data_IF_517194840574
#
_entry.id   IF_517194840574
#
_cell.length_a   1.000
_cell.length_b   1.000
_cell.length_c   1.000
_cell.angle_alpha   90.00
_cell.angle_beta   90.00
_cell.angle_gamma   90.00
#
_symmetry.space_group_name_H-M   'P 1'
#
loop_
_entity.id
_entity.type
_entity.pdbx_description
1 polymer ?
#
# COMPACT_ATOMS: atom_id res chain seq x y z
N UNK A 1 92.02 -36.65 -6.33
CA UNK A 1 90.76 -37.08 -6.68
C UNK A 1 89.72 -36.94 -6.16
N UNK A 2 88.28 -36.24 -6.24
CA UNK A 2 87.48 -35.40 -5.64
C UNK A 2 86.17 -35.72 -6.45
N UNK A 3 85.75 -36.71 -5.75
CA UNK A 3 84.41 -37.29 -6.28
C UNK A 3 83.50 -36.02 -5.50
N UNK A 4 82.39 -35.47 -6.88
CA UNK A 4 81.09 -34.99 -6.71
C UNK A 4 80.01 -35.76 -7.04
N UNK A 5 79.33 -35.97 -5.64
CA UNK A 5 78.10 -36.26 -6.04
C UNK A 5 76.50 -35.30 -6.47
N UNK A 6 76.38 -35.44 -7.59
CA UNK A 6 75.14 -35.09 -8.10
C UNK A 6 73.99 -34.87 -7.68
N UNK A 7 73.58 -33.93 -6.94
CA UNK A 7 72.03 -34.04 -6.24
C UNK A 7 70.98 -34.22 -7.26
N UNK A 8 70.42 -35.25 -6.98
CA UNK A 8 68.76 -35.59 -7.70
C UNK A 8 67.94 -34.88 -7.18
N UNK A 9 67.36 -34.04 -7.82
CA UNK A 9 66.04 -33.03 -7.14
C UNK A 9 64.90 -33.60 -7.58
N UNK A 10 63.96 -34.20 -7.15
CA UNK A 10 63.01 -34.74 -7.48
C UNK A 10 61.63 -33.57 -7.26
N UNK A 11 60.96 -33.26 -8.29
CA UNK A 11 60.06 -32.49 -8.17
C UNK A 11 58.66 -32.77 -7.46
N UNK A 12 57.98 -33.00 -6.44
CA UNK A 12 57.00 -33.34 -5.68
C UNK A 12 56.19 -32.30 -6.06
N UNK A 13 55.08 -31.91 -6.88
CA UNK A 13 54.16 -31.48 -7.31
C UNK A 13 52.99 -31.82 -6.47
N UNK A 14 52.87 -31.63 -5.04
CA UNK A 14 52.15 -31.64 -4.04
C UNK A 14 50.75 -30.79 -4.96
N UNK A 15 50.11 -31.64 -5.75
CA UNK A 15 48.51 -31.36 -5.87
C UNK A 15 47.66 -30.85 -4.32
N UNK A 16 47.14 -29.96 -3.79
CA UNK A 16 46.69 -29.45 -2.59
C UNK A 16 44.87 -29.87 -2.67
N UNK A 17 44.81 -31.13 -2.48
CA UNK A 17 43.61 -31.66 -2.40
C UNK A 17 43.07 -30.89 -1.31
N UNK A 18 42.27 -29.82 -1.52
CA UNK A 18 41.48 -29.10 -0.66
C UNK A 18 40.22 -30.58 -0.71
N UNK A 19 40.27 -31.11 0.47
CA UNK A 19 39.45 -31.60 1.21
C UNK A 19 38.99 -30.52 2.33
N UNK A 20 37.35 -30.00 0.91
CA UNK A 20 36.93 -29.41 2.09
C UNK A 20 35.81 -30.39 2.74
N UNK A 21 35.70 -30.38 4.31
CA UNK A 21 34.92 -30.80 5.07
C UNK A 21 33.56 -30.80 4.72
N UNK A 22 32.76 -31.98 4.82
CA UNK A 22 31.44 -32.13 4.72
C UNK A 22 30.69 -31.13 5.49
N UNK A 23 30.91 -30.76 6.63
CA UNK A 23 30.49 -29.65 7.56
C UNK A 23 30.27 -28.27 6.79
N UNK A 24 31.53 -28.22 6.08
CA UNK A 24 31.29 -27.01 5.56
C UNK A 24 30.50 -26.62 4.48
N UNK A 25 30.57 -27.65 3.75
CA UNK A 25 29.69 -27.79 1.92
C UNK A 25 28.24 -27.41 2.73
N UNK A 26 27.71 -28.43 3.99
CA UNK A 26 26.37 -28.28 4.56
C UNK A 26 25.95 -26.97 5.09
N UNK A 27 27.11 -26.10 5.54
CA UNK A 27 26.91 -24.90 6.17
C UNK A 27 26.49 -23.75 5.22
N UNK A 28 27.59 -23.71 4.20
CA UNK A 28 26.89 -23.57 2.86
C UNK A 28 25.79 -23.64 2.10
N UNK A 29 25.12 -24.19 2.17
CA UNK A 29 23.52 -24.89 1.65
C UNK A 29 22.50 -24.12 2.43
N UNK A 30 22.90 -24.44 4.10
CA UNK A 30 22.29 -23.97 4.95
C UNK A 30 22.13 -21.93 5.28
N UNK A 31 22.86 -21.54 4.69
CA UNK A 31 23.20 -20.22 4.69
C UNK A 31 22.38 -19.58 3.06
N UNK A 32 22.63 -20.48 2.45
CA UNK A 32 21.75 -20.35 0.59
C UNK A 32 19.85 -19.86 1.05
N UNK A 33 20.19 -21.25 1.55
CA UNK A 33 18.58 -21.47 2.15
C UNK A 33 18.14 -20.33 2.99
N UNK A 34 19.03 -20.02 4.15
CA UNK A 34 17.88 -18.80 4.71
C UNK A 34 17.71 -17.46 4.16
N UNK A 35 19.28 -17.26 3.02
CA UNK A 35 19.29 -16.05 2.56
C UNK A 35 17.73 -16.35 1.63
N UNK A 36 17.38 -17.15 0.47
CA UNK A 36 16.38 -17.34 0.36
C UNK A 36 15.02 -17.52 0.94
N UNK A 37 14.87 -17.68 2.02
CA UNK A 37 13.77 -17.76 2.89
C UNK A 37 13.78 -15.89 3.36
N UNK A 38 14.73 -15.68 3.43
CA UNK A 38 14.73 -14.11 4.34
C UNK A 38 13.97 -13.42 2.99
N UNK A 39 15.18 -13.13 1.62
CA UNK A 39 13.89 -12.24 0.70
C UNK A 39 13.01 -12.58 0.30
N UNK A 40 12.38 -14.11 0.41
CA UNK A 40 10.95 -14.00 -0.07
C UNK A 40 10.04 -13.57 0.79
N UNK A 41 10.46 -14.06 2.49
CA UNK A 41 9.57 -13.37 3.20
C UNK A 41 9.41 -11.63 3.22
N UNK A 42 10.60 -11.03 3.60
CA UNK A 42 10.60 -9.04 2.59
C UNK A 42 10.00 -9.17 1.56
N UNK A 43 9.67 -9.74 0.83
CA UNK A 43 8.61 -9.33 -0.88
C UNK A 43 7.41 -9.75 -0.41
N UNK A 44 7.31 -10.74 0.38
CA UNK A 44 5.87 -10.94 1.33
C UNK A 44 5.32 -10.13 2.13
N UNK A 45 6.02 -9.47 2.85
CA UNK A 45 5.68 -8.53 3.84
C UNK A 45 5.69 -6.62 3.21
N UNK A 46 6.45 -6.92 2.21
CA UNK A 46 6.50 -5.50 1.42
C UNK A 46 4.99 -5.51 0.27
N UNK A 47 4.48 -6.58 0.43
CA UNK A 47 2.84 -6.57 -0.78
C UNK A 47 2.11 -6.32 0.03
N UNK A 48 2.05 -6.96 1.70
CA UNK A 48 1.01 -7.24 2.58
C UNK A 48 0.98 -5.29 3.01
N UNK A 49 2.45 -4.37 3.58
CA UNK A 49 2.34 -2.79 3.33
C UNK A 49 1.19 -2.06 3.05
N UNK A 50 1.01 -2.67 1.67
CA UNK A 50 -0.25 -1.81 0.52
C UNK A 50 -1.54 -1.79 1.39
N UNK A 51 -2.28 -3.13 1.34
CA UNK A 51 -3.66 -3.32 2.19
C UNK A 51 -3.58 -2.39 3.73
N UNK A 52 -2.34 -2.46 4.49
CA UNK A 52 -2.46 -1.76 5.35
C UNK A 52 -2.86 -0.01 5.36
N UNK A 53 -1.95 0.15 4.58
CA UNK A 53 -2.05 1.64 4.59
C UNK A 53 -3.54 2.34 3.69
N UNK A 54 -4.36 1.63 3.06
CA UNK A 54 -5.53 1.85 2.54
C UNK A 54 -6.45 1.29 3.53
N UNK A 55 -6.89 0.79 4.63
CA UNK A 55 -7.02 0.32 5.85
C UNK A 55 -7.12 1.45 6.97
N UNK A 56 -5.84 2.00 6.91
CA UNK A 56 -6.00 3.08 8.21
C UNK A 56 -6.41 4.28 7.55
N UNK A 57 -5.74 4.55 6.58
CA UNK A 57 -6.39 5.66 6.02
C UNK A 57 -8.29 5.70 5.68
N UNK A 58 -9.10 4.69 5.76
CA UNK A 58 -10.60 4.42 5.60
C UNK A 58 -10.57 4.89 7.20
N UNK A 59 -10.09 3.97 8.32
CA UNK A 59 -10.12 4.14 9.51
C UNK A 59 -10.15 5.62 10.29
N UNK A 60 -9.01 5.88 9.74
CA UNK A 60 -8.56 7.84 10.16
C UNK A 60 -9.40 8.59 9.88
N UNK A 61 -10.15 8.54 8.58
CA UNK A 61 -11.25 9.21 8.06
C UNK A 61 -12.61 8.82 8.81
N UNK A 62 -12.61 7.80 8.92
CA UNK A 62 -14.12 7.46 9.21
C UNK A 62 -13.95 8.28 11.24
N UNK A 63 -13.32 7.95 11.78
CA UNK A 63 -12.67 8.22 12.89
C UNK A 63 -12.87 10.08 13.04
N UNK A 64 -11.72 11.09 12.35
CA UNK A 64 -12.22 12.39 11.66
C UNK A 64 -13.94 12.86 11.48
N UNK A 65 -14.28 11.99 10.58
CA UNK A 65 -15.66 12.21 10.33
C UNK A 65 -16.85 12.03 11.79
N UNK A 66 -16.38 11.05 12.41
CA UNK A 66 -17.24 10.80 13.62
C UNK A 66 -16.88 11.78 14.43
N UNK A 67 -15.70 12.41 14.93
CA UNK A 67 -15.14 13.70 15.53
C UNK A 67 -16.00 14.71 15.59
N UNK A 68 -15.54 15.42 14.06
CA UNK A 68 -16.39 16.37 13.48
C UNK A 68 -17.69 15.98 13.12
N UNK A 69 -18.81 15.22 13.26
CA UNK A 69 -20.05 14.66 13.51
C UNK A 69 -20.92 14.84 14.80
N UNK A 70 -19.91 14.47 15.79
CA UNK A 70 -20.15 14.95 17.43
C UNK A 70 -19.70 16.28 17.61
N UNK A 71 -19.08 17.35 17.05
CA UNK A 71 -18.90 18.34 17.07
C UNK A 71 -20.60 19.05 17.44
N UNK A 72 -20.63 20.15 18.37
CA UNK A 72 -21.36 20.31 18.45
C UNK A 72 -21.71 22.33 18.11
N UNK A 73 -20.35 22.60 18.05
CA UNK A 73 -20.40 23.95 17.03
C UNK A 73 -19.48 23.91 15.83
N UNK A 74 -19.84 22.81 15.07
CA UNK A 74 -19.71 22.80 13.44
C UNK A 74 -17.97 22.90 13.47
N UNK A 75 -17.75 22.15 12.40
CA UNK A 75 -16.05 22.69 11.91
C UNK A 75 -16.02 22.51 10.42
N UNK A 76 -15.76 23.73 9.96
CA UNK A 76 -15.21 24.25 8.94
C UNK A 76 -14.15 23.90 7.94
N UNK A 77 -13.99 23.29 7.09
CA UNK A 77 -12.53 23.29 6.51
C UNK A 77 -11.36 22.03 7.14
N UNK A 78 -11.76 21.33 7.81
CA UNK A 78 -11.10 20.50 8.38
C UNK A 78 -9.99 19.71 7.03
N UNK A 79 -8.65 19.83 6.87
CA UNK A 79 -8.03 19.27 6.33
C UNK A 79 -7.41 18.12 6.65
N UNK A 80 -8.28 16.51 6.49
CA UNK A 80 -7.68 15.47 6.43
C UNK A 80 -6.89 15.00 5.49
N UNK A 81 -5.72 14.87 6.10
CA UNK A 81 -4.29 14.34 5.14
C UNK A 81 -3.77 13.70 5.51
N UNK A 82 -3.22 11.83 4.55
CA UNK A 82 -2.66 11.14 4.52
C UNK A 82 -1.95 10.73 3.52
N UNK A 83 -0.62 9.90 3.73
CA UNK A 83 -0.04 9.26 3.01
C UNK A 83 -0.89 7.83 2.46
N UNK A 84 -0.70 7.96 0.87
CA UNK A 84 -1.41 6.81 0.58
C UNK A 84 -0.08 6.62 -0.66
N UNK A 85 -0.70 5.15 -1.33
CA UNK A 85 0.03 4.58 -2.10
C UNK A 85 0.16 5.40 -3.72
N UNK A 86 1.28 5.74 -4.21
CA UNK A 86 1.66 6.69 -5.48
C UNK A 86 0.74 5.75 -6.85
N UNK A 87 0.43 4.68 -6.79
CA UNK A 87 -0.39 4.19 -7.61
C UNK A 87 -2.03 4.71 -7.75
N UNK A 88 -2.46 5.25 -6.62
CA UNK A 88 -3.81 5.34 -6.33
C UNK A 88 -3.37 7.13 -6.64
N UNK A 89 -4.62 7.17 -7.88
CA UNK A 89 -4.23 8.71 -8.55
C UNK A 89 -6.11 9.80 -8.04
N UNK A 90 -6.78 8.65 -7.58
CA UNK A 90 -7.76 9.45 -6.69
C UNK A 90 -8.85 8.58 -6.09
N UNK A 91 -9.40 9.24 -4.85
CA UNK A 91 -10.31 8.50 -4.11
C UNK A 91 -11.94 9.68 -4.50
N UNK A 92 -11.99 8.70 -4.55
CA UNK A 92 -13.65 9.06 -5.03
C UNK A 92 -14.80 8.47 -3.75
N UNK A 93 -15.46 9.89 -3.67
CA UNK A 93 -16.79 9.42 -3.27
C UNK A 93 -18.10 9.09 -4.14
N UNK A 94 -18.56 7.62 -3.77
CA UNK A 94 -19.67 7.46 -5.24
C UNK A 94 -21.11 7.33 -4.22
N UNK A 95 -21.77 7.56 -4.73
CA UNK A 95 -23.62 7.11 -4.54
C UNK A 95 -23.85 6.21 -5.15
N UNK A 96 -24.70 4.63 -5.16
CA UNK A 96 -24.67 3.87 -6.45
C UNK A 96 -26.19 4.28 -6.51
N UNK A 97 -27.40 4.97 -5.54
CA UNK A 97 -28.36 5.13 -6.01
C UNK A 97 -28.52 6.30 -6.59
N UNK A 98 -27.68 6.88 -6.93
CA UNK A 98 -27.62 8.08 -7.86
C UNK A 98 -26.58 7.83 -9.15
N UNK A 99 -27.44 8.70 -10.45
CA UNK A 99 -26.90 8.53 -11.42
C UNK A 99 -25.49 9.11 -11.64
N UNK A 100 -24.60 8.62 -12.56
CA UNK A 100 -23.80 9.00 -12.71
C UNK A 100 -23.38 10.56 -13.32
N UNK A 101 -22.67 11.41 -12.95
CA UNK A 101 -23.00 13.04 -13.58
C UNK A 101 -21.13 13.65 -13.34
N UNK A 102 -21.37 14.78 -14.41
CA UNK A 102 -19.97 15.06 -13.63
C UNK A 102 -18.84 15.01 -14.91
N UNK A 103 -17.54 15.63 -14.65
CA UNK A 103 -16.58 14.67 -15.37
C UNK A 103 -15.75 13.58 -14.94
N UNK A 104 -16.24 12.79 -13.75
CA UNK A 104 -16.07 11.22 -13.69
C UNK A 104 -16.50 10.37 -13.80
N UNK A 105 -17.15 10.37 -15.09
CA UNK A 105 -18.08 9.20 -15.78
C UNK A 105 -17.75 8.22 -16.08
N UNK A 106 -16.56 8.28 -16.68
CA UNK A 106 -15.56 6.94 -17.25
C UNK A 106 -15.30 5.96 -15.40
N UNK A 107 -14.42 6.99 -14.68
CA UNK A 107 -14.19 5.93 -13.25
C UNK A 107 -15.56 5.67 -12.57
N UNK A 108 -16.84 6.77 -12.86
CA UNK A 108 -18.35 6.03 -12.35
C UNK A 108 -18.78 4.96 -12.42
N UNK A 109 -18.38 4.51 -14.21
CA UNK A 109 -18.61 2.79 -14.50
C UNK A 109 -17.78 2.21 -14.25
N UNK A 110 -16.52 2.32 -13.79
CA UNK A 110 -15.31 1.22 -12.96
C UNK A 110 -15.74 1.10 -11.84
N UNK A 111 -16.65 2.07 -10.60
CA UNK A 111 -16.50 2.11 -9.89
C UNK A 111 -18.28 1.36 -9.61
N UNK A 112 -19.11 1.86 -10.18
CA UNK A 112 -20.52 0.55 -9.90
C UNK A 112 -20.03 -0.39 -10.57
N UNK A 113 -19.21 -0.99 -11.25
CA UNK A 113 -18.63 -2.52 -11.30
C UNK A 113 -18.39 -3.55 -10.11
N UNK A 114 -17.76 -2.62 -9.46
CA UNK A 114 -16.87 -2.45 -7.98
C UNK A 114 -17.15 -2.58 -6.71
N UNK A 115 -16.99 -3.23 -6.13
CA UNK A 115 -17.45 -2.66 -4.96
C UNK A 115 -18.76 -3.38 -4.00
N UNK A 116 -18.89 -3.31 -2.68
CA UNK A 116 -20.35 -3.01 -2.19
C UNK A 116 -21.62 -2.11 -2.62
N UNK A 117 -22.63 -2.84 -2.15
CA UNK A 117 -23.78 -1.97 -2.24
C UNK A 117 -23.99 -0.50 -1.66
N UNK A 118 -23.39 -1.05 -0.35
CA UNK A 118 -23.35 -0.42 1.09
C UNK A 118 -22.31 0.65 0.97
N UNK A 119 -21.41 0.86 0.18
CA UNK A 119 -19.85 1.44 0.20
C UNK A 119 -19.77 2.56 -0.62
N UNK A 120 -19.37 3.48 0.19
CA UNK A 120 -19.47 5.44 -0.82
C UNK A 120 -17.90 5.95 -0.69
N UNK A 121 -17.40 5.47 -0.25
CA UNK A 121 -15.71 4.98 -0.68
C UNK A 121 -14.83 4.55 -1.58
N UNK A 122 -14.77 4.83 -2.32
CA UNK A 122 -13.86 4.31 -3.40
C UNK A 122 -12.18 4.82 -3.61
N UNK A 123 -11.33 3.54 -4.27
CA UNK A 123 -9.81 3.83 -4.26
C UNK A 123 -9.60 3.64 -5.72
N UNK A 124 -8.99 5.11 -6.57
CA UNK A 124 -8.67 4.31 -7.65
C UNK A 124 -7.31 4.85 -8.76
N UNK A 125 -7.03 4.32 -9.05
CA UNK A 125 -7.78 2.97 -9.88
C UNK A 125 -7.34 2.06 -9.11
N UNK A 126 -8.98 1.24 -9.64
CA UNK A 126 -9.69 -0.04 -8.61
C UNK A 126 -8.65 -1.30 -8.41
N UNK A 127 -7.56 -1.44 -9.61
CA UNK A 127 -7.01 -2.72 -9.45
C UNK A 127 -5.61 -2.47 -8.63
N UNK A 128 -5.39 -0.99 -8.75
CA UNK A 128 -3.98 -0.61 -7.87
C UNK A 128 -4.18 -0.78 -6.47
N UNK A 129 -5.39 -0.67 -6.05
CA UNK A 129 -6.11 -0.55 -4.54
C UNK A 129 -6.36 -2.12 -4.13
N UNK A 130 -6.23 -2.03 -2.60
CA UNK A 130 -5.75 -3.30 -1.78
C UNK A 130 -7.07 -3.47 -1.46
N UNK A 131 -8.47 -2.18 -1.43
CA UNK A 131 -9.69 -2.58 -0.77
C UNK A 131 -10.61 -1.84 -1.62
N UNK A 132 -11.07 -3.11 -2.16
CA UNK A 132 -12.24 -2.74 -2.97
C UNK A 132 -13.40 -1.39 -3.13
N UNK A 133 -13.24 -1.58 -2.13
CA UNK A 133 -14.17 -0.09 -1.49
C UNK A 133 -14.84 -0.22 -0.20
N UNK A 134 -14.69 1.10 0.39
CA UNK A 134 -15.54 1.38 2.32
C UNK A 134 -16.66 1.96 2.31
N UNK A 135 -17.27 1.71 3.61
CA UNK A 135 -18.09 2.68 3.83
C UNK A 135 -17.76 3.86 5.45
N UNK A 136 -18.29 4.88 4.83
CA UNK A 136 -17.81 5.99 6.29
C UNK A 136 -19.12 6.33 5.86
N UNK A 137 -19.48 5.95 7.19
CA UNK A 137 -20.91 6.60 7.91
C UNK A 137 -21.20 8.07 8.46
N UNK A 138 -21.96 8.86 8.82
CA UNK A 138 -21.99 10.17 8.99
C UNK A 138 -21.39 11.36 8.10
N UNK A 139 -21.76 10.93 6.91
CA UNK A 139 -21.11 11.76 5.55
C UNK A 139 -22.07 11.95 4.46
N UNK A 140 -22.45 13.10 4.00
CA UNK A 140 -23.35 13.75 3.50
C UNK A 140 -22.86 13.25 1.74
N UNK A 141 -24.23 12.64 1.51
CA UNK A 141 -23.84 11.75 0.03
C UNK A 141 -24.46 12.95 -1.07
N UNK A 142 -24.72 13.94 -0.79
CA UNK A 142 -25.23 14.94 -1.65
C UNK A 142 -24.28 15.85 -2.63
N UNK A 143 -23.67 15.08 -3.50
CA UNK A 143 -22.24 15.71 -3.94
C UNK A 143 -22.80 16.33 -5.33
N UNK A 144 -22.02 17.69 -5.47
CA UNK A 144 -21.91 18.30 -6.81
C UNK A 144 -22.34 17.31 -7.79
N UNK A 145 -21.54 16.35 -8.21
CA UNK A 145 -21.35 15.37 -9.14
C UNK A 145 -21.04 14.14 -8.54
N UNK A 146 -20.85 13.13 -8.96
CA UNK A 146 -21.60 11.57 -8.64
C UNK A 146 -20.54 11.07 -9.65
N UNK A 147 -19.50 10.00 -8.88
CA UNK A 147 -18.86 10.19 -8.11
C UNK A 147 -18.29 11.20 -7.90
N UNK A 148 -18.55 11.91 -7.07
CA UNK A 148 -17.01 13.19 -6.54
C UNK A 148 -15.32 12.43 -6.19
N UNK A 149 -15.28 12.91 -7.20
CA UNK A 149 -13.34 12.45 -7.24
C UNK A 149 -12.38 13.25 -6.78
N UNK A 150 -11.33 12.83 -5.76
CA UNK A 150 -10.70 13.93 -5.20
C UNK A 150 -8.98 13.29 -5.24
N UNK A 151 -8.19 14.17 -6.42
CA UNK A 151 -6.83 13.58 -7.11
C UNK A 151 -5.94 13.47 -5.72
N UNK A 152 -5.43 12.70 -5.94
CA UNK A 152 -3.98 12.65 -4.78
C UNK A 152 -2.78 13.26 -5.34
N UNK A 153 -1.97 14.19 -4.34
CA UNK A 153 -0.76 14.67 -5.23
C UNK A 153 0.60 14.24 -4.26
N UNK A 154 1.80 13.71 -5.31
CA UNK A 154 2.85 13.51 -4.28
C UNK A 154 3.02 12.24 -3.93
N UNK A 155 1.39 11.63 -3.89
CA UNK A 155 1.52 10.19 -2.98
C UNK A 155 0.91 10.69 -1.41
N UNK A 156 0.15 11.61 -1.61
CA UNK A 156 -0.55 12.14 -0.73
C UNK A 156 -1.92 12.39 -0.66
N UNK A 157 -3.29 12.27 0.19
CA UNK A 157 -4.42 12.91 -0.24
C UNK A 157 -4.77 14.02 0.35
N UNK A 158 -5.58 14.85 0.26
CA UNK A 158 -6.35 16.23 1.25
C UNK A 158 -7.22 16.01 1.11
N UNK A 159 -8.18 15.48 1.58
CA UNK A 159 -9.87 15.43 2.29
C UNK A 159 -10.28 16.77 2.92
N UNK A 160 -11.02 17.48 2.24
CA UNK A 160 -11.28 18.68 3.19
C UNK A 160 -13.30 18.42 3.73
N UNK A 161 -13.01 18.34 4.98
CA UNK A 161 -13.98 17.72 5.54
C UNK A 161 -14.74 19.63 6.29
N UNK A 162 -15.93 19.56 6.18
CA UNK A 162 -16.70 21.00 6.35
C UNK A 162 -17.97 20.09 7.13
N UNK A 163 -18.74 20.72 8.18
CA UNK A 163 -19.91 20.78 9.20
C UNK A 163 -20.32 21.89 9.84
N UNK A 164 -21.39 22.65 9.10
CA UNK A 164 -22.22 23.79 9.69
C UNK A 164 -22.63 23.49 10.67
N UNK A 165 -23.01 24.29 11.73
CA UNK A 165 -23.94 24.75 12.98
C UNK A 165 -25.37 24.04 12.37
N UNK A 166 -26.16 23.09 13.40
CA UNK A 166 -26.88 22.51 13.07
C UNK A 166 -27.56 21.61 11.81
N UNK A 167 -25.89 20.92 11.06
CA UNK A 167 -26.04 20.01 10.20
C UNK A 167 -25.92 18.94 10.77
N UNK A 168 -26.69 17.56 10.49
CA UNK A 168 -27.10 16.43 10.88
C UNK A 168 -25.42 15.67 10.48
N UNK A 169 -25.00 15.69 9.32
CA UNK A 169 -24.06 15.06 8.38
C UNK A 169 -22.91 15.73 8.18
N UNK A 170 -21.90 15.07 8.03
CA UNK A 170 -20.61 15.86 7.69
C UNK A 170 -20.45 16.07 5.97
N UNK A 171 -19.83 17.44 5.63
CA UNK A 171 -20.01 16.98 4.04
C UNK A 171 -18.28 17.24 3.83
N UNK A 172 -18.39 16.60 2.13
CA UNK A 172 -16.61 16.75 2.02
C UNK A 172 -17.21 17.85 0.91
N UNK A 173 -15.72 18.76 0.47
CA UNK A 173 -15.56 19.69 0.20
C UNK A 173 -14.75 20.22 -0.93
#
# INVERSE_FOLDING_TARGET
MHKIKAGNKNNNNTKAQIDISFGMIFSLILIAVFIAVAIFAIKAFLEQKKSISEGIIVRDLQTEVDRIWRSSQGETNYKFERRISDKITHVCFYDREKQISGGFQDMGKELKRTGSSEANLYFYPVRESSLESAKIDNINMVLSMNPYCIPTEGGFIEITLSKDIGESLVRVV
#
